data_IF_453003479086
#
_entry.id   IF_453003479086
#
_cell.length_a   1.000
_cell.length_b   1.000
_cell.length_c   1.000
_cell.angle_alpha   90.00
_cell.angle_beta   90.00
_cell.angle_gamma   90.00
#
_symmetry.space_group_name_H-M   'P 1'
#
loop_
_entity.id
_entity.type
_entity.pdbx_description
1 polymer ?
#
# COMPACT_ATOMS: atom_id res chain seq x y z
N UNK A 1 9.74 -22.63 28.81
CA UNK A 1 8.84 -23.38 27.44
C UNK A 1 9.66 -22.28 26.43
N UNK A 2 10.50 -22.36 26.20
CA UNK A 2 11.11 -21.92 24.92
C UNK A 2 10.97 -21.79 23.88
N UNK A 3 10.10 -20.60 22.87
CA UNK A 3 9.33 -20.75 21.67
C UNK A 3 10.39 -21.17 20.60
N UNK A 4 10.10 -21.97 19.75
CA UNK A 4 11.25 -22.36 18.76
C UNK A 4 10.22 -22.07 17.30
N UNK A 5 9.81 -20.90 16.37
CA UNK A 5 10.21 -20.78 15.19
C UNK A 5 10.01 -21.57 14.44
N UNK A 6 8.83 -21.57 13.90
CA UNK A 6 7.97 -22.03 12.67
C UNK A 6 7.60 -20.92 12.16
N UNK A 7 8.32 -20.40 11.57
CA UNK A 7 7.77 -19.48 9.75
C UNK A 7 8.75 -20.51 8.71
N UNK A 8 7.58 -21.06 7.55
CA UNK A 8 7.69 -21.64 6.59
C UNK A 8 9.20 -21.13 5.76
N UNK A 9 10.58 -22.11 5.72
CA UNK A 9 11.20 -21.98 4.84
C UNK A 9 10.88 -22.01 3.55
N UNK A 10 10.66 -20.68 2.96
CA UNK A 10 10.27 -19.92 1.92
C UNK A 10 11.73 -19.79 0.94
N UNK A 11 12.24 -21.13 0.47
CA UNK A 11 13.51 -20.84 -0.79
C UNK A 11 13.30 -20.82 -2.02
N UNK A 12 13.16 -19.03 -2.09
CA UNK A 12 13.50 -18.52 -3.71
C UNK A 12 14.44 -17.61 -3.73
N UNK A 13 15.38 -17.73 -4.42
CA UNK A 13 16.87 -17.31 -4.22
C UNK A 13 16.58 -15.18 -4.77
N UNK A 14 17.92 -15.02 -3.79
CA UNK A 14 17.68 -13.40 -3.55
C UNK A 14 16.83 -12.38 -3.63
N UNK A 15 15.98 -13.12 -2.89
CA UNK A 15 14.82 -11.95 -2.42
C UNK A 15 15.87 -10.93 -1.55
N UNK A 16 15.39 -9.37 -1.81
CA UNK A 16 15.54 -8.38 -0.94
C UNK A 16 14.59 -8.30 0.37
N UNK A 17 15.91 -8.38 1.24
CA UNK A 17 15.57 -8.64 2.92
C UNK A 17 14.12 -8.04 2.87
N UNK A 18 14.26 -6.66 2.64
CA UNK A 18 13.11 -5.83 2.57
C UNK A 18 11.60 -6.12 2.25
N UNK A 19 11.12 -7.08 0.87
CA UNK A 19 10.42 -7.42 0.58
C UNK A 19 10.16 -8.86 1.39
N UNK A 20 11.02 -9.40 2.07
CA UNK A 20 10.38 -10.61 3.20
C UNK A 20 9.90 -10.09 4.46
N UNK A 21 10.49 -8.84 4.96
CA UNK A 21 9.98 -8.14 5.87
C UNK A 21 8.57 -7.50 6.01
N UNK A 22 8.25 -6.61 4.77
CA UNK A 22 6.81 -5.98 3.83
C UNK A 22 6.17 -7.67 3.67
N UNK A 23 6.34 -8.77 3.54
CA UNK A 23 5.49 -9.75 3.53
C UNK A 23 5.59 -10.66 4.89
N UNK A 24 6.49 -9.88 5.73
CA UNK A 24 5.83 -10.65 7.37
C UNK A 24 5.08 -9.52 8.15
N UNK A 25 5.30 -8.30 7.97
CA UNK A 25 3.62 -7.28 8.03
C UNK A 25 2.27 -8.33 8.62
N UNK A 26 1.62 -7.86 9.71
CA UNK A 26 0.60 -8.48 10.10
C UNK A 26 -0.44 -8.25 8.83
N UNK A 27 -0.65 -9.69 8.59
CA UNK A 27 -1.73 -9.86 7.54
C UNK A 27 -3.50 -9.99 8.06
N UNK A 28 -4.34 -10.20 7.72
CA UNK A 28 -5.80 -10.37 7.76
C UNK A 28 -5.50 -12.32 8.42
N UNK A 29 -6.28 -12.47 9.64
CA UNK A 29 -6.14 -13.84 9.89
C UNK A 29 -6.65 -14.79 8.73
N UNK A 30 -7.40 -14.64 7.95
CA UNK A 30 -7.87 -15.66 6.35
C UNK A 30 -7.18 -15.55 5.69
N UNK A 31 -5.80 -14.98 5.81
CA UNK A 31 -4.91 -14.60 4.37
C UNK A 31 -5.73 -14.39 3.34
N UNK A 32 -6.47 -13.42 3.21
CA UNK A 32 -7.57 -12.62 2.08
C UNK A 32 -6.96 -11.34 2.25
N UNK A 33 -6.36 -10.76 1.23
CA UNK A 33 -6.06 -9.66 1.23
C UNK A 33 -4.81 -9.34 -0.19
N UNK A 34 -4.23 -8.26 -0.01
CA UNK A 34 -2.98 -8.56 -0.72
C UNK A 34 -2.34 -6.80 -0.68
N UNK A 35 -0.95 -6.91 -1.15
CA UNK A 35 0.17 -5.97 -0.55
C UNK A 35 0.24 -4.97 -2.04
N UNK A 36 0.12 -3.78 -1.74
CA UNK A 36 0.25 -2.96 -2.59
C UNK A 36 1.46 -1.60 -1.95
N UNK A 37 2.20 -1.29 -3.35
CA UNK A 37 3.26 0.09 -3.16
C UNK A 37 2.13 1.08 -3.83
N UNK A 38 2.05 2.13 -2.79
CA UNK A 38 1.29 2.87 -3.55
C UNK A 38 2.66 4.42 -3.93
N UNK A 39 1.79 5.09 -4.52
CA UNK A 39 2.85 5.68 -5.50
C UNK A 39 3.46 7.64 -4.67
N UNK A 40 2.82 7.10 -3.00
CA UNK A 40 3.57 7.90 -2.18
C UNK A 40 4.87 7.17 -1.48
N UNK A 41 4.83 5.95 -1.68
CA UNK A 41 5.99 4.81 -1.30
C UNK A 41 6.16 4.46 -0.01
N UNK A 42 4.33 3.71 0.13
CA UNK A 42 4.30 3.18 1.31
C UNK A 42 3.69 2.04 0.79
N UNK A 43 4.32 1.37 1.72
CA UNK A 43 3.62 -0.39 1.09
C UNK A 43 2.58 -0.46 1.94
N UNK A 44 1.45 -1.10 1.45
CA UNK A 44 -0.11 -1.42 2.48
C UNK A 44 -0.71 -2.84 1.99
N UNK A 45 -0.97 -3.42 3.16
CA UNK A 45 -1.42 -4.44 2.86
C UNK A 45 -2.72 -4.21 3.51
N UNK A 46 -3.70 -4.65 2.21
CA UNK A 46 -5.41 -4.71 1.82
C UNK A 46 -6.04 -5.79 2.38
N UNK A 47 -7.01 -5.77 3.29
CA UNK A 47 -7.89 -6.74 3.24
C UNK A 47 -8.80 -7.06 2.36
N UNK A 48 -9.42 -8.41 1.95
CA UNK A 48 -11.11 -7.99 1.41
C UNK A 48 -11.74 -7.17 1.03
N UNK A 49 -12.14 -6.64 1.85
CA UNK A 49 -12.35 -5.06 1.88
C UNK A 49 -12.31 -4.30 1.75
N UNK A 50 -11.21 -3.83 1.21
CA UNK A 50 -9.85 -3.22 0.79
C UNK A 50 -9.97 -2.19 1.75
N UNK A 51 -9.24 -2.29 3.03
CA UNK A 51 -9.30 -1.51 4.15
C UNK A 51 -7.99 -1.98 4.71
N UNK A 52 -7.19 -1.45 4.77
CA UNK A 52 -5.56 -1.15 5.36
C UNK A 52 -5.51 -1.70 6.63
N UNK A 53 -4.76 -3.21 6.75
CA UNK A 53 -4.54 -3.60 7.79
C UNK A 53 -3.10 -2.96 8.55
N UNK A 54 -2.19 -3.12 7.73
CA UNK A 54 -0.87 -2.85 8.13
C UNK A 54 -0.09 -1.81 7.08
N UNK A 55 1.03 -1.02 7.41
CA UNK A 55 1.20 -0.78 6.40
C UNK A 55 2.89 -0.11 7.01
N UNK A 56 4.04 -0.08 6.44
CA UNK A 56 5.67 0.63 6.09
C UNK A 56 5.73 1.73 5.38
N UNK A 57 6.17 2.41 5.51
CA UNK A 57 6.95 3.78 5.03
C UNK A 57 8.11 3.53 4.98
N UNK A 58 8.37 3.64 3.53
CA UNK A 58 9.66 3.21 2.76
C UNK A 58 10.45 4.54 3.12
N UNK A 59 11.97 4.28 2.64
CA UNK A 59 12.82 4.96 2.60
C UNK A 59 12.83 5.04 0.64
N UNK A 60 13.61 6.10 0.40
CA UNK A 60 13.53 6.43 -0.71
C UNK A 60 14.30 4.84 -1.80
N UNK A 61 15.85 4.31 -0.59
CA UNK A 61 16.57 3.37 -1.06
C UNK A 61 15.89 1.94 -1.19
N UNK A 62 14.80 2.19 -0.21
CA UNK A 62 13.82 1.04 0.22
C UNK A 62 13.07 0.88 -0.87
N UNK A 63 12.66 1.63 -1.54
CA UNK A 63 11.69 1.81 -2.67
C UNK A 63 12.41 1.34 -3.36
N UNK A 64 13.80 1.82 -3.64
CA UNK A 64 14.41 1.54 -5.23
C UNK A 64 15.00 -0.25 -5.15
N UNK A 65 15.38 -0.50 -3.51
CA UNK A 65 15.10 -2.31 -3.42
C UNK A 65 14.02 -2.90 -4.00
N UNK A 66 12.95 -2.01 -3.62
CA UNK A 66 11.23 -3.01 -4.08
C UNK A 66 11.13 -3.16 -5.62
N UNK A 67 11.17 -1.69 -6.14
CA UNK A 67 11.37 -1.65 -7.23
C UNK A 67 11.81 -2.62 -8.28
N UNK A 68 13.12 -2.70 -8.06
CA UNK A 68 14.17 -3.84 -8.46
C UNK A 68 13.73 -5.03 -8.91
N UNK A 69 12.54 -5.43 -7.84
CA UNK A 69 12.04 -7.21 -7.62
C UNK A 69 11.27 -7.45 -8.95
N UNK A 70 10.34 -5.97 -9.38
CA UNK A 70 9.47 -6.38 -10.54
C UNK A 70 10.40 -6.18 -11.86
N UNK A 71 9.76 -6.93 -12.71
CA UNK A 71 10.83 -6.93 -13.98
C UNK A 71 10.76 -5.26 -14.96
N UNK A 72 11.30 -5.27 -15.65
CA UNK A 72 12.00 -3.89 -16.04
C UNK A 72 10.87 -3.05 -16.82
N UNK A 73 9.92 -3.74 -17.22
CA UNK A 73 8.80 -3.19 -18.19
C UNK A 73 8.23 -2.47 -16.95
N UNK A 74 7.55 -3.07 -16.05
CA UNK A 74 7.30 -2.21 -14.13
C UNK A 74 8.34 -1.35 -13.68
N UNK A 75 9.60 -2.19 -13.48
CA UNK A 75 10.53 -1.15 -13.24
C UNK A 75 10.89 0.19 -13.68
N UNK A 76 10.96 0.39 -14.91
CA UNK A 76 11.20 1.44 -15.43
C UNK A 76 9.75 2.68 -14.85
N UNK A 77 8.46 1.84 -14.73
CA UNK A 77 7.70 3.04 -14.98
C UNK A 77 7.60 3.38 -13.27
N UNK A 78 7.41 2.54 -12.52
CA UNK A 78 7.92 2.58 -10.78
C UNK A 78 8.95 3.56 -10.35
N UNK A 79 10.15 3.25 -10.91
CA UNK A 79 11.74 4.12 -11.15
C UNK A 79 10.97 5.64 -11.54
N UNK A 80 10.54 5.82 -12.53
CA UNK A 80 10.05 7.15 -12.87
C UNK A 80 9.07 7.69 -11.74
N UNK A 81 7.69 6.98 -11.27
CA UNK A 81 6.96 7.39 -10.54
C UNK A 81 7.28 8.23 -9.01
N UNK A 82 8.39 7.23 -8.97
CA UNK A 82 8.30 6.74 -7.48
C UNK A 82 9.51 7.39 -6.88
N UNK A 83 10.27 8.08 -8.44
CA UNK A 83 11.40 9.22 -8.26
C UNK A 83 11.29 10.39 -7.30
N UNK A 84 12.00 10.66 -6.16
CA UNK A 84 12.35 11.49 -5.02
C UNK A 84 11.29 11.53 -4.38
N UNK A 85 10.37 10.36 -4.44
CA UNK A 85 9.53 9.90 -3.37
C UNK A 85 10.43 9.36 -1.74
N UNK A 86 9.84 9.91 -0.91
CA UNK A 86 10.38 9.54 0.22
C UNK A 86 9.03 8.78 1.36
N UNK A 87 8.57 7.97 1.48
CA UNK A 87 7.04 6.99 1.93
C UNK A 87 7.31 8.14 3.63
N UNK A 88 8.58 8.34 4.10
CA UNK A 88 8.67 8.70 5.79
C UNK A 88 8.11 9.83 5.96
N UNK A 89 7.96 10.83 4.12
CA UNK A 89 6.92 12.13 4.72
C UNK A 89 5.89 11.97 4.51
N UNK A 90 5.04 10.71 4.24
CA UNK A 90 3.25 10.28 4.54
C UNK A 90 3.10 10.38 6.58
N UNK A 91 3.10 11.10 7.28
CA UNK A 91 3.34 11.24 8.53
C UNK A 91 1.68 11.23 9.45
N UNK A 92 1.37 11.57 8.18
CA UNK A 92 -0.75 11.55 8.71
C UNK A 92 -1.23 9.99 8.51
N UNK A 93 -1.74 10.09 10.03
CA UNK A 93 -2.31 8.30 9.80
C UNK A 93 -3.59 8.52 9.06
N UNK A 94 -4.11 9.70 8.85
CA UNK A 94 -5.63 9.01 7.98
C UNK A 94 -5.00 9.11 6.24
N UNK A 95 -4.58 9.20 5.75
CA UNK A 95 -3.32 9.12 4.90
C UNK A 95 -2.91 7.71 4.58
N UNK A 96 -2.36 7.17 5.99
CA UNK A 96 -1.86 5.79 6.00
C UNK A 96 -2.63 4.73 5.92
N UNK A 97 -3.79 4.97 7.02
CA UNK A 97 -4.84 4.21 6.39
C UNK A 97 -5.72 4.20 5.48
N UNK A 98 -6.18 5.36 5.06
CA UNK A 98 -7.01 6.04 4.06
C UNK A 98 -6.62 6.67 2.65
N UNK A 99 -5.55 5.90 1.74
CA UNK A 99 -4.92 6.76 0.78
C UNK A 99 -5.74 7.58 0.32
N UNK A 100 -5.82 8.04 -0.54
CA UNK A 100 -6.15 8.86 -2.01
C UNK A 100 -6.54 8.15 -3.31
N UNK A 101 -7.26 8.67 -3.71
CA UNK A 101 -8.51 7.66 -4.53
C UNK A 101 -6.65 7.10 -5.67
N UNK A 102 -6.31 8.37 -6.26
CA UNK A 102 -5.29 8.52 -7.03
C UNK A 102 -4.19 7.54 -6.79
N UNK A 103 -3.58 7.33 -5.32
CA UNK A 103 -2.80 6.41 -5.20
C UNK A 103 -3.45 5.35 -4.57
N UNK A 104 -4.50 4.55 -4.85
CA UNK A 104 -4.65 3.57 -4.76
C UNK A 104 -4.64 2.58 -5.85
N UNK A 105 -4.91 1.25 -5.53
CA UNK A 105 -5.23 0.49 -6.60
C UNK A 105 -6.24 0.30 -7.59
N UNK A 106 -5.81 0.37 -8.82
CA UNK A 106 -7.37 0.66 -10.09
C UNK A 106 -8.25 -0.42 -9.56
N UNK A 107 -8.59 -1.21 -8.72
CA UNK A 107 -9.46 -2.17 -8.58
C UNK A 107 -10.14 -1.58 -7.30
N UNK A 108 -9.65 -1.19 -6.62
CA UNK A 108 -10.38 -0.34 -5.35
C UNK A 108 -11.33 0.86 -5.76
N UNK A 109 -10.03 1.86 -6.89
CA UNK A 109 -10.68 3.20 -7.33
C UNK A 109 -12.16 2.86 -7.70
N UNK A 110 -12.46 2.13 -8.56
CA UNK A 110 -13.90 1.91 -9.04
C UNK A 110 -14.63 1.55 -7.69
N UNK A 111 -14.44 1.17 -6.31
CA UNK A 111 -15.21 1.26 -5.29
C UNK A 111 -15.30 2.55 -4.55
N UNK A 112 -14.29 2.93 -4.29
CA UNK A 112 -14.56 4.82 -4.26
C UNK A 112 -15.63 5.37 -4.78
N UNK A 113 -14.93 5.63 -6.40
CA UNK A 113 -15.62 6.33 -7.13
C UNK A 113 -17.44 6.05 -7.08
N UNK A 114 -17.21 4.59 -6.34
CA UNK A 114 -18.77 4.70 -6.35
C UNK A 114 -19.81 5.04 -5.05
N UNK A 115 -18.79 5.56 -3.85
CA UNK A 115 -19.01 6.59 -2.91
C UNK A 115 -19.27 7.85 -2.62
N UNK A 116 -18.79 8.66 -3.98
CA UNK A 116 -18.49 10.07 -3.49
C UNK A 116 -19.84 10.72 -4.38
N UNK A 117 -20.72 10.24 -4.75
CA UNK A 117 -21.97 10.53 -5.12
C UNK A 117 -23.28 11.06 -4.60
N UNK A 118 -22.73 11.22 -2.73
CA UNK A 118 -23.99 11.50 -1.86
C UNK A 118 -23.54 12.53 -0.67
N UNK A 119 -22.46 13.27 -1.30
CA UNK A 119 -22.13 14.45 -0.30
C UNK A 119 -21.97 15.67 -1.19
N UNK A 120 -22.96 16.02 -2.10
CA UNK A 120 -23.04 17.47 -2.87
C UNK A 120 -24.31 17.52 -3.11
N UNK A 121 -25.07 17.37 -1.92
CA UNK A 121 -26.77 18.49 -1.94
C UNK A 121 -26.17 19.70 -1.03
N UNK A 122 -25.04 20.66 -1.80
CA UNK A 122 -24.71 21.76 -1.24
C UNK A 122 -26.12 22.37 -1.38
N UNK A 123 -26.26 22.92 0.19
CA UNK A 123 -27.61 23.73 0.87
C UNK A 123 -27.56 24.82 0.22
N UNK A 124 -28.86 25.03 -0.87
CA UNK A 124 -28.79 26.57 -1.31
C UNK A 124 -30.57 26.51 -0.96
N UNK A 125 -30.99 27.11 0.01
CA UNK A 125 -32.45 28.15 0.73
C UNK A 125 -31.59 28.89 0.93
N UNK A 126 -31.87 29.93 -0.24
CA UNK A 126 -33.09 30.77 -0.15
C UNK A 126 -33.63 31.36 0.59
N UNK A 127 -32.78 32.60 1.13
CA UNK A 127 -33.50 34.09 1.60
C UNK A 127 -34.64 34.45 0.58
N UNK A 128 -35.86 34.62 1.56
CA UNK A 128 -36.57 35.58 1.11
C UNK A 128 -36.93 35.87 2.34
#
# INVERSE_FOLDING_TARGET
MEQPTSGPKLSCGNQPVLLTELKALEKHPTGEGFSHLGMDGVWREFDKDGKVWSYQTLSPEEIKEMVNVWPEDIRNFLEKELRGVDGRNVKDMAQLLHPDADIMPPVLQSAIVGHQQVTSASQKNSTS
#
